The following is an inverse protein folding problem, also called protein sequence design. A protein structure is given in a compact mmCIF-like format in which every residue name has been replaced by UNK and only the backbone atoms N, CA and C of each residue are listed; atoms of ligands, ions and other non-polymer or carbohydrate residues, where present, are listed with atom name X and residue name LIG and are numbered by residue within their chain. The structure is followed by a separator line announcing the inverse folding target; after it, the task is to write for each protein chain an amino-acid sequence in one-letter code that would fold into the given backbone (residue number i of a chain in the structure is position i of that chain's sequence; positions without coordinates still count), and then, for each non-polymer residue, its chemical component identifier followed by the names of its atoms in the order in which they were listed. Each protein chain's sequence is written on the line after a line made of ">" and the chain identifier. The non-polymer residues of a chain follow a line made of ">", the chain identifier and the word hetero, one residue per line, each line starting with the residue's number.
data_IF_286170079454
#
_entry.id   IF_286170079454
#
_cell.length_a   1.000
_cell.length_b   1.000
_cell.length_c   1.000
_cell.angle_alpha   90.00
_cell.angle_beta   90.00
_cell.angle_gamma   90.00
#
_symmetry.space_group_name_H-M   'P 1'
#
loop_
_entity.id
_entity.type
_entity.pdbx_description
1 polymer ?
#
# COMPACT_ATOMS: atom_id res chain seq x y z
N UNK A 1 -28.03 -2.78 -16.83
CA UNK A 1 -26.65 -3.03 -16.71
C UNK A 1 -26.49 -1.63 -16.64
N UNK A 2 -25.10 -1.49 -15.70
CA UNK A 2 -24.07 0.14 -16.31
C UNK A 2 -24.04 -0.36 -17.10
N UNK A 3 -23.57 1.22 -17.71
CA UNK A 3 -23.35 1.78 -19.24
C UNK A 3 -22.16 2.53 -18.33
N UNK A 4 -21.63 3.09 -19.58
CA UNK A 4 -19.95 3.71 -18.87
C UNK A 4 -20.49 5.07 -18.70
N UNK A 5 -21.74 5.84 -18.59
CA UNK A 5 -21.97 7.15 -18.30
C UNK A 5 -22.24 6.57 -16.49
N UNK A 6 -22.27 5.53 -16.40
CA UNK A 6 -22.98 5.50 -14.76
C UNK A 6 -21.52 5.17 -14.00
N UNK A 7 -20.77 4.11 -14.99
CA UNK A 7 -19.50 4.54 -14.56
C UNK A 7 -18.52 5.85 -14.11
N UNK A 8 -18.91 6.82 -14.90
CA UNK A 8 -18.21 7.60 -14.93
C UNK A 8 -18.90 8.61 -14.24
N UNK A 9 -20.12 8.83 -13.44
CA UNK A 9 -21.08 9.38 -12.96
C UNK A 9 -20.97 8.70 -10.94
N UNK A 10 -20.56 7.28 -11.04
CA UNK A 10 -20.24 6.59 -9.68
C UNK A 10 -18.31 7.15 -9.31
N UNK A 11 -17.77 7.52 -10.13
CA UNK A 11 -15.97 7.97 -10.51
C UNK A 11 -15.98 9.42 -9.49
N UNK A 12 -17.21 10.50 -10.80
CA UNK A 12 -17.04 11.61 -10.10
C UNK A 12 -18.08 11.77 -8.76
N UNK A 13 -18.55 10.77 -8.21
CA UNK A 13 -19.36 10.63 -6.33
C UNK A 13 -18.41 10.29 -6.20
N UNK A 14 -17.17 10.06 -6.26
CA UNK A 14 -15.97 8.83 -5.25
C UNK A 14 -14.73 9.82 -5.08
N UNK A 15 -14.40 10.77 -3.89
CA UNK A 15 -13.33 11.59 -4.48
C UNK A 15 -12.09 11.37 -4.48
N UNK A 16 -11.81 10.03 -4.35
CA UNK A 16 -10.17 9.83 -4.55
C UNK A 16 -10.30 9.04 -6.16
N UNK A 17 -11.33 9.15 -6.93
CA UNK A 17 -11.56 8.95 -8.19
C UNK A 17 -10.97 9.72 -9.09
N UNK A 18 -9.96 9.22 -10.02
CA UNK A 18 -9.42 10.33 -10.95
C UNK A 18 -9.29 9.90 -12.35
N UNK A 19 -9.91 8.28 -13.27
CA UNK A 19 -9.95 7.71 -13.85
C UNK A 19 -11.04 6.53 -14.42
N UNK A 20 -11.69 6.28 -15.46
CA UNK A 20 -12.54 4.73 -15.09
C UNK A 20 -11.82 4.03 -15.87
N UNK A 21 -11.75 2.50 -16.33
CA UNK A 21 -11.74 1.59 -17.12
C UNK A 21 -13.09 0.86 -17.32
N UNK A 22 -14.03 0.90 -18.14
CA UNK A 22 -15.33 0.47 -18.70
C UNK A 22 -15.10 -0.65 -19.73
N UNK A 23 -15.92 -2.18 -19.50
CA UNK A 23 -15.46 -3.01 -20.65
C UNK A 23 -16.87 -3.37 -20.71
N UNK A 24 -17.35 -2.80 -22.22
CA UNK A 24 -18.42 -2.97 -22.85
C UNK A 24 -19.20 -4.45 -22.50
N UNK A 25 -18.61 -5.65 -23.28
CA UNK A 25 -19.03 -6.79 -22.88
C UNK A 25 -19.27 -7.42 -22.33
N UNK A 26 -18.83 -6.78 -20.70
CA UNK A 26 -19.35 -7.50 -19.04
C UNK A 26 -20.00 -6.67 -18.47
N UNK A 27 -20.07 -5.25 -19.12
CA UNK A 27 -20.94 -4.53 -18.12
C UNK A 27 -19.84 -4.14 -16.92
N UNK A 28 -18.54 -3.74 -16.95
CA UNK A 28 -17.91 -4.18 -15.65
C UNK A 28 -17.55 -2.40 -16.07
N UNK A 29 -17.54 -1.52 -14.71
CA UNK A 29 -16.43 -0.67 -14.01
C UNK A 29 -15.51 -0.88 -13.09
N UNK A 30 -14.14 -0.01 -13.74
CA UNK A 30 -13.22 -0.20 -12.86
C UNK A 30 -12.69 1.23 -12.78
N UNK A 31 -12.62 1.80 -11.09
CA UNK A 31 -12.41 2.85 -10.93
C UNK A 31 -10.89 3.13 -10.50
N UNK A 32 -10.26 4.35 -10.93
CA UNK A 32 -9.01 4.11 -10.94
C UNK A 32 -8.63 5.83 -10.11
N UNK A 33 -7.52 5.61 -8.69
CA UNK A 33 -6.93 6.78 -8.18
C UNK A 33 -5.92 7.15 -8.93
N UNK A 34 -5.12 7.04 -10.43
CA UNK A 34 -4.35 7.84 -10.75
C UNK A 34 -5.25 7.90 -12.26
N UNK A 35 -4.48 8.90 -13.21
CA UNK A 35 -4.74 9.27 -14.47
C UNK A 35 -3.70 9.03 -15.45
N UNK A 36 -3.86 8.74 -16.85
CA UNK A 36 -3.15 8.90 -17.69
C UNK A 36 -2.01 9.90 -17.85
N UNK A 37 -1.80 10.79 -17.23
CA UNK A 37 -0.71 11.88 -17.04
C UNK A 37 0.07 11.38 -15.61
N UNK A 38 -0.69 10.60 -14.71
CA UNK A 38 0.14 10.23 -13.39
C UNK A 38 1.20 8.69 -13.67
N UNK A 39 0.40 8.01 -14.65
CA UNK A 39 0.87 6.29 -14.76
C UNK A 39 0.87 5.99 -16.32
N UNK A 40 1.20 6.81 -16.87
CA UNK A 40 0.51 6.01 -18.22
C UNK A 40 0.44 4.82 -18.55
N UNK A 41 1.50 3.79 -17.75
CA UNK A 41 1.52 2.86 -18.45
C UNK A 41 0.43 1.90 -17.98
N UNK A 42 -0.04 2.14 -16.73
CA UNK A 42 -1.37 1.77 -16.48
C UNK A 42 -2.62 1.73 -17.71
N UNK A 43 -2.86 2.28 -18.59
CA UNK A 43 -4.02 2.89 -19.52
C UNK A 43 -3.79 2.59 -20.98
N UNK A 44 -3.54 0.99 -21.43
CA UNK A 44 -3.18 0.50 -22.39
C UNK A 44 -4.54 0.32 -23.26
N UNK A 45 -4.30 0.50 -24.28
CA UNK A 45 -5.80 0.27 -25.16
C UNK A 45 -6.04 -1.02 -25.33
N UNK A 46 -6.92 -1.89 -24.42
CA UNK A 46 -7.27 -3.18 -24.20
C UNK A 46 -8.46 -3.80 -25.27
N UNK A 47 -9.22 -4.61 -26.47
CA UNK A 47 -10.08 -4.32 -26.95
C UNK A 47 -11.07 -4.45 -26.19
N UNK A 48 -12.27 -3.96 -26.41
CA UNK A 48 -13.28 -4.37 -25.51
C UNK A 48 -13.35 -3.36 -24.07
N UNK A 49 -12.21 -2.40 -23.80
CA UNK A 49 -12.02 -1.52 -22.59
C UNK A 49 -12.18 -0.15 -23.33
N UNK A 50 -12.77 0.51 -22.30
CA UNK A 50 -12.81 2.11 -23.08
C UNK A 50 -12.33 2.82 -22.09
N UNK A 51 -11.36 3.48 -21.84
CA UNK A 51 -10.69 4.28 -20.76
C UNK A 51 -11.22 6.04 -20.96
N UNK A 52 -11.17 6.79 -19.60
CA UNK A 52 -11.35 8.06 -19.46
C UNK A 52 -11.00 8.68 -18.60
N UNK A 53 -10.81 9.98 -18.61
CA UNK A 53 -10.14 10.55 -17.47
C UNK A 53 -11.04 11.39 -17.16
N UNK A 54 -11.02 11.84 -15.49
CA UNK A 54 -11.85 13.00 -15.17
C UNK A 54 -12.33 14.33 -15.33
N UNK A 55 -11.17 14.77 -16.18
CA UNK A 55 -10.64 15.74 -16.36
C UNK A 55 -11.87 16.28 -18.30
N UNK A 56 -12.20 14.71 -19.03
CA UNK A 56 -13.12 14.84 -19.64
C UNK A 56 -14.22 15.16 -19.55
N UNK A 57 -14.43 15.17 -17.96
CA UNK A 57 -16.31 14.65 -17.95
C UNK A 57 -16.53 16.35 -16.93
N UNK A 58 -17.93 16.73 -17.51
CA UNK A 58 -18.65 17.56 -16.96
C UNK A 58 -18.51 17.14 -14.93
N UNK A 59 -18.60 18.46 -14.41
CA UNK A 59 -19.04 17.65 -13.23
C UNK A 59 -20.55 18.03 -12.62
N UNK A 60 -21.02 18.44 -13.73
CA UNK A 60 -22.72 18.33 -13.83
C UNK A 60 -23.53 16.64 -13.99
N UNK A 61 -22.49 15.84 -14.16
CA UNK A 61 -23.23 14.78 -14.43
C UNK A 61 -23.42 14.04 -13.01
N UNK A 62 -22.38 14.49 -12.36
CA UNK A 62 -22.57 13.87 -10.53
C UNK A 62 -24.24 14.41 -9.69
N UNK A 63 -25.16 15.13 -10.33
CA UNK A 63 -26.41 16.08 -10.12
C UNK A 63 -25.85 16.73 -8.52
N UNK A 64 -26.37 16.62 -7.85
CA UNK A 64 -26.38 17.57 -6.48
C UNK A 64 -24.69 17.36 -5.85
N UNK A 65 -24.14 16.26 -6.14
CA UNK A 65 -22.73 15.60 -5.94
C UNK A 65 -21.91 16.46 -6.40
N UNK A 66 -22.51 16.99 -7.86
CA UNK A 66 -21.64 18.04 -8.37
C UNK A 66 -20.47 19.76 -7.32
N UNK A 67 -21.51 19.43 -6.33
CA UNK A 67 -21.28 20.81 -5.63
C UNK A 67 -20.79 20.51 -3.98
N UNK A 68 -20.80 19.04 -4.01
CA UNK A 68 -20.34 18.60 -2.76
C UNK A 68 -18.81 18.47 -2.10
N UNK A 69 -18.99 18.66 -0.80
CA UNK A 69 -17.28 19.04 0.14
C UNK A 69 -16.98 17.73 0.58
N UNK A 70 -17.35 16.86 0.47
CA UNK A 70 -16.66 15.25 0.50
C UNK A 70 -15.53 15.09 1.01
N UNK A 71 -15.03 14.82 2.18
CA UNK A 71 -13.89 14.45 2.67
C UNK A 71 -13.01 13.08 1.64
N UNK A 72 -11.88 12.95 1.18
CA UNK A 72 -11.02 12.27 0.42
C UNK A 72 -11.73 11.01 0.15
N UNK A 73 -11.58 10.46 1.33
CA UNK A 73 -12.25 9.17 1.93
C UNK A 73 -13.85 8.85 2.28
N UNK A 74 -14.54 9.56 1.52
CA UNK A 74 -15.94 9.93 1.35
C UNK A 74 -16.14 9.98 0.29
N UNK A 75 -17.60 9.17 -0.40
CA UNK A 75 -18.12 9.17 -1.70
C UNK A 75 -19.59 9.96 -0.95
N UNK A 76 -19.55 10.80 -1.93
CA UNK A 76 -21.20 11.36 -2.41
C UNK A 76 -22.49 10.61 -2.51
N UNK A 77 -23.55 11.13 -2.02
CA UNK A 77 -24.84 10.22 -2.41
C UNK A 77 -25.30 11.69 -2.58
N UNK A 78 -26.50 11.59 -3.76
CA UNK A 78 -27.29 12.20 -3.72
C UNK A 78 -28.40 12.02 -2.70
N UNK A 79 -29.27 13.01 -2.73
CA UNK A 79 -30.49 12.64 -2.31
C UNK A 79 -31.60 13.47 -2.76
N UNK A 80 -32.91 13.20 -2.68
CA UNK A 80 -33.71 14.43 -2.79
C UNK A 80 -33.84 15.80 -3.18
N UNK A 81 -34.09 16.43 -3.91
CA UNK A 81 -34.40 18.41 -3.81
C UNK A 81 -32.78 18.95 -3.93
N UNK A 82 -32.11 18.29 -4.42
CA UNK A 82 -30.66 18.90 -4.86
C UNK A 82 -29.52 18.23 -3.65
N UNK A 83 -29.93 17.97 -2.73
CA UNK A 83 -29.29 17.58 -1.65
C UNK A 83 -27.88 16.56 -1.60
N UNK A 84 -27.37 16.24 -0.97
CA UNK A 84 -26.21 14.99 -0.87
C UNK A 84 -26.11 14.81 0.58
N UNK A 85 -25.23 13.53 0.50
CA UNK A 85 -25.02 13.44 1.84
C UNK A 85 -23.27 13.06 1.64
N UNK A 86 -22.27 13.15 2.42
CA UNK A 86 -20.79 12.24 2.15
C UNK A 86 -21.03 11.25 3.17
N UNK A 87 -20.79 9.97 2.49
CA UNK A 87 -20.63 8.62 3.44
C UNK A 87 -19.42 8.21 3.36
N UNK A 88 -18.62 7.16 4.11
CA UNK A 88 -17.30 6.77 4.18
C UNK A 88 -17.21 5.58 2.85
N UNK A 89 -16.38 5.64 2.11
CA UNK A 89 -15.90 5.48 1.02
C UNK A 89 -14.82 4.14 1.62
N UNK A 90 -13.72 4.40 1.68
CA UNK A 90 -12.44 3.82 2.12
C UNK A 90 -11.81 4.46 3.31
N UNK A 91 -11.08 3.30 3.91
CA UNK A 91 -10.43 3.63 5.37
C UNK A 91 -8.90 4.42 4.41
N UNK A 92 -8.46 4.99 3.42
CA UNK A 92 -7.44 6.19 3.19
C UNK A 92 -6.34 4.68 2.68
N UNK A 93 -5.10 5.47 2.33
CA UNK A 93 -3.95 4.78 2.36
C UNK A 93 -3.33 4.71 3.98
N UNK A 94 -3.15 2.75 4.12
CA UNK A 94 -2.74 3.21 5.77
C UNK A 94 -1.04 3.95 5.95
N UNK A 95 -1.33 4.68 7.16
CA UNK A 95 -0.05 5.63 7.01
C UNK A 95 0.90 5.40 8.13
N UNK A 96 2.06 4.34 7.31
CA UNK A 96 3.28 3.54 8.57
C UNK A 96 4.55 3.48 7.85
N UNK A 97 5.40 4.12 8.59
CA UNK A 97 6.70 4.21 7.72
C UNK A 97 7.15 2.61 7.52
N UNK A 98 6.09 1.96 8.11
CA UNK A 98 6.43 0.39 8.86
C UNK A 98 6.06 -0.68 7.49
N UNK A 99 5.15 -0.65 6.86
CA UNK A 99 4.18 -1.09 5.92
C UNK A 99 4.61 -0.31 4.41
N UNK A 100 4.57 -1.34 3.95
CA UNK A 100 5.16 -1.09 1.86
C UNK A 100 3.47 -1.74 1.23
N UNK A 101 3.36 -0.84 0.44
CA UNK A 101 2.61 -1.11 -0.69
C UNK A 101 3.06 -1.70 -1.63
N UNK A 102 3.88 -1.67 -1.91
CA UNK A 102 4.27 -2.46 -3.40
C UNK A 102 3.89 -3.57 -3.94
N UNK A 103 3.72 -4.44 -3.15
CA UNK A 103 1.95 -5.70 -3.57
C UNK A 103 0.91 -5.04 -3.96
N UNK A 104 0.40 -4.15 -3.20
CA UNK A 104 -0.89 -3.54 -3.33
C UNK A 104 -1.18 -4.08 -4.67
N UNK A 105 -2.45 -4.38 -5.01
CA UNK A 105 -2.25 -4.68 -6.82
C UNK A 105 -3.88 -3.52 -6.72
N UNK A 106 -3.61 -3.17 -8.26
CA UNK A 106 -5.18 -1.72 -8.47
C UNK A 106 -6.64 -2.64 -8.19
N UNK A 107 -6.35 -3.80 -8.28
CA UNK A 107 -7.93 -4.61 -7.71
C UNK A 107 -8.19 -4.58 -6.19
N UNK A 108 -7.16 -4.84 -5.03
CA UNK A 108 -7.16 -4.58 -4.09
C UNK A 108 -8.11 -3.58 -3.74
N UNK A 109 -9.29 -3.68 -3.32
CA UNK A 109 -10.69 -2.46 -3.30
C UNK A 109 -10.01 -1.20 -1.95
N UNK A 110 -9.96 -0.90 -2.63
CA UNK A 110 -9.96 0.34 -1.58
C UNK A 110 -11.53 0.86 -1.44
N UNK A 111 -12.08 -0.04 -0.17
CA UNK A 111 -13.54 0.68 -0.16
C UNK A 111 -13.90 -0.10 0.96
N UNK A 112 -14.91 0.49 1.89
CA UNK A 112 -15.81 -0.23 2.74
C UNK A 112 -15.74 -1.96 2.72
N UNK A 113 -15.63 -2.60 4.30
CA UNK A 113 -15.91 -3.99 4.14
C UNK A 113 -14.87 -4.66 2.99
N UNK A 114 -13.57 -4.11 2.38
CA UNK A 114 -12.63 -4.41 1.56
C UNK A 114 -11.45 -4.49 2.18
N UNK A 115 -10.67 -5.73 1.63
CA UNK A 115 -9.27 -5.86 2.05
C UNK A 115 -8.42 -5.96 1.32
N UNK A 116 -7.02 -5.00 1.47
CA UNK A 116 -5.59 -4.93 0.90
C UNK A 116 -4.38 -5.81 1.51
N UNK A 117 -3.75 -6.30 0.69
CA UNK A 117 -2.59 -6.91 0.90
C UNK A 117 -1.66 -5.95 0.97
N UNK A 118 -0.89 -5.76 2.12
CA UNK A 118 0.37 -5.39 2.57
C UNK A 118 1.54 -5.82 3.66
N UNK A 119 2.29 -5.70 2.91
CA UNK A 119 3.74 -5.68 3.25
C UNK A 119 4.53 -4.78 4.06
N UNK A 120 5.07 -5.72 5.08
CA UNK A 120 6.11 -5.18 5.71
C UNK A 120 6.93 -4.22 5.23
N UNK A 121 7.91 -2.67 5.19
CA UNK A 121 8.77 -2.30 4.86
C UNK A 121 10.16 -3.44 4.87
N UNK A 122 10.95 -2.82 3.87
CA UNK A 122 12.61 -3.06 3.70
C UNK A 122 12.95 -3.07 5.37
N UNK A 123 13.57 -3.87 5.90
CA UNK A 123 14.11 -3.89 7.14
C UNK A 123 12.97 -4.63 8.17
N UNK A 124 12.28 -4.89 8.01
CA UNK A 124 10.89 -5.13 9.22
C UNK A 124 10.53 -6.71 8.43
N UNK A 125 10.38 -7.61 9.30
CA UNK A 125 9.68 -8.56 9.42
C UNK A 125 7.95 -8.66 10.18
N UNK A 126 7.69 -9.48 8.79
CA UNK A 126 5.42 -9.88 9.33
C UNK A 126 5.52 -10.17 10.76
N UNK A 127 4.86 -10.13 11.47
CA UNK A 127 4.15 -10.87 12.88
C UNK A 127 2.31 -11.11 12.54
N UNK A 128 1.94 -11.74 12.12
CA UNK A 128 0.49 -11.85 11.95
C UNK A 128 -0.11 -12.11 10.59
N UNK A 129 -1.22 -11.60 9.88
CA UNK A 129 -1.43 -11.42 8.73
C UNK A 129 -1.30 -10.18 7.85
N UNK A 130 -0.55 -10.77 6.99
CA UNK A 130 -0.47 -9.59 5.77
C UNK A 130 -1.68 -8.38 4.75
N UNK A 131 -2.93 -8.76 5.79
CA UNK A 131 -3.98 -8.16 5.06
C UNK A 131 -4.64 -7.11 6.23
N UNK A 132 -4.88 -6.12 5.73
CA UNK A 132 -5.98 -5.51 6.04
C UNK A 132 -7.15 -5.07 5.96
N UNK A 133 -8.52 -5.01 6.82
CA UNK A 133 -9.55 -5.26 6.52
C UNK A 133 -9.99 -3.62 6.72
N UNK A 134 -10.50 -3.13 5.83
CA UNK A 134 -11.51 -1.64 6.20
C UNK A 134 -13.20 -1.71 6.70
N UNK A 135 -13.08 -1.27 7.93
CA UNK A 135 -13.97 -1.25 8.66
C UNK A 135 -15.09 -0.18 7.89
N UNK A 136 -16.40 -0.59 8.14
CA UNK A 136 -17.45 0.48 7.82
C UNK A 136 -17.34 1.69 8.09
N UNK A 137 -16.34 2.10 9.44
CA UNK A 137 -16.44 3.54 10.20
C UNK A 137 -15.39 4.00 9.74
N UNK A 138 -14.31 3.35 8.27
CA UNK A 138 -13.31 3.69 7.79
C UNK A 138 -12.00 4.15 8.31
N UNK A 139 -12.02 2.81 9.33
CA UNK A 139 -10.62 2.50 10.06
C UNK A 139 -9.99 1.38 9.60
N UNK A 140 -8.45 1.00 9.30
CA UNK A 140 -8.24 -0.54 9.24
C UNK A 140 -8.07 -1.50 10.19
N UNK A 141 -8.69 -2.66 10.16
CA UNK A 141 -8.43 -3.60 10.97
C UNK A 141 -7.43 -4.70 10.51
N UNK A 142 -6.31 -4.69 11.78
CA UNK A 142 -5.11 -5.63 10.93
C UNK A 142 -4.68 -5.95 12.10
N UNK A 143 -3.85 -7.19 12.27
CA UNK A 143 -2.98 -7.52 13.42
C UNK A 143 -1.50 -7.91 12.86
N UNK A 144 -1.48 -7.47 11.20
CA UNK A 144 0.16 -7.30 11.09
C UNK A 144 0.55 -5.97 12.15
N UNK A 145 1.91 -7.15 12.65
CA UNK A 145 3.33 -6.04 13.91
C UNK A 145 4.02 -6.40 12.81
N UNK A 146 4.79 -4.97 12.31
CA UNK A 146 5.93 -5.06 11.23
C UNK A 146 6.96 -4.81 12.59
N UNK A 147 7.91 -5.83 12.87
CA UNK A 147 8.83 -5.60 14.14
C UNK A 147 10.26 -5.49 13.52
N UNK A 148 11.31 -5.02 13.67
CA UNK A 148 12.60 -4.78 13.10
C UNK A 148 13.13 -6.37 13.05
N UNK A 149 13.66 -6.31 11.62
CA UNK A 149 14.83 -7.64 11.41
C UNK A 149 15.91 -6.80 12.40
N UNK A 150 15.85 -8.24 13.23
CA UNK A 150 17.17 -7.73 13.90
C UNK A 150 17.99 -8.55 12.91
N UNK A 151 19.54 -7.63 12.44
CA UNK A 151 20.64 -7.68 11.84
C UNK A 151 21.82 -8.37 12.91
N UNK A 152 22.19 -9.39 13.14
CA UNK A 152 23.63 -9.86 13.77
C UNK A 152 24.61 -9.62 12.17
N UNK A 153 26.05 -8.99 13.07
CA UNK A 153 27.06 -9.00 12.21
C UNK A 153 28.31 -8.22 13.34
N UNK A 154 29.45 -8.76 12.65
CA UNK A 154 30.47 -8.45 12.52
C UNK A 154 30.64 -6.94 12.91
N UNK A 155 31.07 -6.33 14.16
CA UNK A 155 31.81 -4.44 14.45
C UNK A 155 33.07 -4.13 14.45
N UNK A 156 33.24 -3.62 13.95
CA UNK A 156 34.51 -2.82 14.26
C UNK A 156 34.27 -1.17 15.55
N UNK A 157 34.98 -1.49 16.86
CA UNK A 157 35.13 -0.34 17.11
C UNK A 157 36.10 0.28 17.17
N UNK A 158 35.06 1.38 15.99
CA UNK A 158 35.78 3.08 15.81
C UNK A 158 34.27 3.40 15.97
N UNK A 159 34.80 4.94 16.39
CA UNK A 159 33.14 5.76 17.34
C UNK A 159 32.38 6.00 16.29
N UNK A 160 31.59 5.40 15.56
CA UNK A 160 30.68 5.24 14.04
C UNK A 160 30.61 3.93 14.09
N UNK A 161 29.19 3.25 14.20
CA UNK A 161 29.17 1.60 14.28
C UNK A 161 28.32 1.23 13.13
N UNK A 162 29.89 1.16 12.23
CA UNK A 162 29.49 0.87 10.77
C UNK A 162 29.07 -0.41 10.83
N UNK A 163 28.15 -1.17 9.78
CA UNK A 163 28.00 -2.35 10.40
C UNK A 163 28.62 -3.14 8.75
N UNK A 164 29.77 -3.72 8.62
CA UNK A 164 30.43 -4.52 7.49
C UNK A 164 30.16 -5.73 6.89
N UNK A 165 29.43 -6.37 7.52
CA UNK A 165 28.47 -7.63 7.07
C UNK A 165 27.85 -8.31 7.79
N UNK A 166 26.35 -8.52 6.80
CA UNK A 166 25.56 -8.88 7.46
C UNK A 166 25.17 -10.49 7.23
N UNK A 167 24.96 -11.63 8.03
CA UNK A 167 24.19 -13.03 7.43
C UNK A 167 23.35 -13.36 8.12
N UNK A 168 22.36 -13.94 6.79
CA UNK A 168 21.08 -14.58 7.45
C UNK A 168 20.18 -16.23 7.95
N UNK A 169 20.51 -15.55 9.13
CA UNK A 169 20.12 -16.23 10.12
C UNK A 169 20.81 -17.69 10.41
N UNK A 170 20.64 -18.25 11.86
CA UNK A 170 19.59 -18.41 13.26
C UNK A 170 20.28 -18.64 14.14
N UNK A 171 20.55 -18.60 15.27
CA UNK A 171 20.93 -18.63 16.73
C UNK A 171 19.99 -19.02 17.75
N UNK A 172 19.71 -20.07 18.53
CA UNK A 172 19.32 -20.55 19.75
C UNK A 172 19.92 -20.04 20.93
N UNK A 173 19.02 -19.74 21.99
CA UNK A 173 20.23 -18.95 23.14
C UNK A 173 19.65 -20.53 24.14
N UNK A 174 20.98 -20.74 24.23
CA UNK A 174 21.35 -22.11 25.81
C UNK A 174 21.82 -22.66 25.20
N UNK A 175 23.04 -23.28 24.70
CA UNK A 175 23.81 -24.12 24.49
C UNK A 175 23.77 -24.81 23.23
N UNK A 176 25.11 -24.86 22.48
CA UNK A 176 25.62 -25.41 21.45
C UNK A 176 24.85 -25.82 20.24
N UNK A 177 25.43 -25.72 18.61
CA UNK A 177 26.78 -25.57 18.11
C UNK A 177 26.33 -24.72 16.77
N UNK A 178 27.26 -24.50 16.42
CA UNK A 178 27.63 -24.08 15.00
C UNK A 178 27.18 -22.03 14.98
N UNK A 179 28.23 -21.40 15.28
CA UNK A 179 28.48 -19.60 14.42
C UNK A 179 29.84 -20.37 13.88
N UNK A 180 29.68 -21.42 13.51
CA UNK A 180 31.46 -22.05 12.94
C UNK A 180 31.71 -21.27 11.89
N UNK A 181 32.29 -20.18 11.72
CA UNK A 181 34.14 -19.97 11.06
C UNK A 181 34.04 -19.00 10.31
N UNK A 182 33.59 -17.68 10.53
CA UNK A 182 34.10 -16.63 9.52
C UNK A 182 33.59 -15.56 10.27
N UNK A 183 34.33 -14.78 11.42
CA UNK A 183 34.98 -13.86 11.53
C UNK A 183 36.02 -13.82 11.78
N UNK A 184 36.95 -14.05 10.21
CA UNK A 184 38.16 -14.60 10.33
C UNK A 184 39.04 -13.25 10.14
N UNK A 185 40.43 -13.86 11.23
CA UNK A 185 41.78 -13.01 11.47
C UNK A 185 42.41 -13.78 10.29
N UNK A 186 42.70 -12.66 9.39
CA UNK A 186 44.43 -12.99 9.11
C UNK A 186 45.09 -11.62 9.25
N UNK A 187 46.29 -12.23 9.81
CA UNK A 187 47.28 -11.51 10.62
C UNK A 187 48.44 -11.42 9.26
N UNK A 188 48.27 -10.43 8.79
CA UNK A 188 49.04 -8.85 7.75
C UNK A 188 48.72 -8.19 7.30
N UNK A 189 47.75 -7.37 7.75
CA UNK A 189 46.89 -5.86 7.37
C UNK A 189 45.77 -5.78 8.34
N UNK A 190 45.79 -5.32 9.33
CA UNK A 190 44.91 -5.04 10.51
C UNK A 190 42.99 -5.10 9.61
N UNK A 191 42.15 -6.05 10.05
CA UNK A 191 41.13 -5.67 10.80
C UNK A 191 40.76 -6.43 12.02
N UNK A 192 40.33 -5.48 13.19
CA UNK A 192 39.58 -6.05 14.44
C UNK A 192 38.29 -6.49 14.15
N UNK A 193 37.99 -7.30 14.59
CA UNK A 193 35.88 -7.52 14.97
C UNK A 193 35.93 -7.71 16.74
N UNK A 194 34.90 -7.26 16.83
CA UNK A 194 34.34 -7.49 18.31
C UNK A 194 32.72 -7.71 18.40
N UNK A 195 32.32 -8.65 18.38
CA UNK A 195 31.16 -9.30 19.11
C UNK A 195 29.89 -9.39 18.12
N UNK A 196 29.25 -10.41 18.39
CA UNK A 196 27.81 -10.19 17.91
C UNK A 196 27.17 -9.09 18.58
N UNK A 197 26.48 -8.06 18.14
CA UNK A 197 25.36 -7.23 18.50
C UNK A 197 24.31 -7.14 17.77
N UNK A 198 23.37 -7.36 18.25
CA UNK A 198 21.70 -6.75 17.72
C UNK A 198 21.67 -5.42 17.28
N UNK A 199 22.39 -5.59 16.00
CA UNK A 199 22.07 -4.21 15.68
C UNK A 199 19.88 -3.76 14.98
N UNK A 200 19.41 -2.67 15.73
CA UNK A 200 18.31 -2.43 15.09
C UNK A 200 18.65 -1.74 14.21
N UNK A 201 17.38 -2.19 13.15
CA UNK A 201 18.15 -1.19 11.78
C UNK A 201 17.03 0.41 11.65
#
# INVERSE_FOLDING_TARGET
>A
MPNILDCVEDCLRTTRCRSVNYHQGAHFCQTNFENRTTVPDLFIKTPGWIYSDIEDWKKTIAGACSMSNCSMNEKCIPKPFGQFSCVISDCGIPSSERFSMEKVREWDAIGVERGIHITCSAGYKPQGLERFFCRPDGSWKTNLKCTTKQKVGCFVYDYQHDVLQFGQYKIYPNGEDECEDVCLLRHQNNFKYYGLRVCIV
#
